data_IF_650869031492
#
_entry.id   IF_650869031492
#
_cell.length_a   1.000
_cell.length_b   1.000
_cell.length_c   1.000
_cell.angle_alpha   90.00
_cell.angle_beta   90.00
_cell.angle_gamma   90.00
#
_symmetry.space_group_name_H-M   'P 1'
#
loop_
_entity.id
_entity.type
_entity.pdbx_description
1 polymer ?
#
# COMPACT_ATOMS: atom_id res chain seq x y z
N UNK A 1 11.14 -12.27 4.51
CA UNK A 1 10.55 -13.11 3.21
C UNK A 1 9.46 -11.92 2.74
N UNK A 2 9.71 -10.75 2.39
CA UNK A 2 8.77 -10.52 1.22
C UNK A 2 9.82 -10.10 0.21
N UNK A 3 10.50 -10.75 -0.51
CA UNK A 3 11.47 -10.41 -2.01
C UNK A 3 10.92 -9.48 -1.84
N UNK A 4 11.76 -8.30 -2.58
CA UNK A 4 11.74 -7.35 -3.80
C UNK A 4 10.95 -7.98 -4.73
N UNK A 5 9.50 -7.09 -4.20
CA UNK A 5 8.08 -7.12 -5.70
C UNK A 5 8.98 -6.67 -6.48
N UNK A 6 9.94 -6.63 -7.43
CA UNK A 6 10.42 -5.73 -8.53
C UNK A 6 8.97 -5.29 -8.87
N UNK A 7 9.41 -4.22 -9.91
CA UNK A 7 8.34 -3.10 -10.44
C UNK A 7 7.32 -3.91 -11.40
N UNK A 8 7.95 -4.53 -12.06
CA UNK A 8 7.55 -5.41 -12.88
C UNK A 8 6.34 -5.82 -12.61
N UNK A 9 6.63 -7.08 -11.09
CA UNK A 9 6.13 -7.90 -10.58
C UNK A 9 4.83 -7.30 -10.05
N UNK A 10 5.09 -5.70 -9.43
CA UNK A 10 3.89 -4.84 -9.07
C UNK A 10 2.81 -4.34 -9.94
N UNK A 11 3.43 -4.37 -10.36
CA UNK A 11 2.38 -3.85 -11.86
C UNK A 11 1.36 -4.42 -12.66
N UNK A 12 2.00 -5.58 -12.62
CA UNK A 12 1.47 -7.45 -13.28
C UNK A 12 0.07 -7.08 -11.74
N UNK A 13 0.86 -7.21 -10.70
CA UNK A 13 -0.47 -7.72 -9.73
C UNK A 13 -1.51 -6.71 -9.35
N UNK A 14 -1.10 -5.31 -9.48
CA UNK A 14 -1.94 -4.34 -9.88
C UNK A 14 -3.00 -4.52 -10.93
N UNK A 15 -2.70 -5.06 -12.04
CA UNK A 15 -3.20 -5.13 -13.67
C UNK A 15 -4.38 -5.83 -13.25
N UNK A 16 -3.84 -7.28 -12.60
CA UNK A 16 -5.21 -8.85 -12.34
C UNK A 16 -5.14 -8.33 -11.40
N UNK A 17 -5.21 -6.81 -10.15
CA UNK A 17 -6.56 -7.02 -9.06
C UNK A 17 -7.79 -6.13 -9.41
N UNK A 18 -7.32 -5.36 -10.56
CA UNK A 18 -8.53 -4.67 -11.28
C UNK A 18 -9.34 -5.40 -12.05
N UNK A 19 -8.83 -6.30 -12.89
CA UNK A 19 -9.25 -7.44 -13.69
C UNK A 19 -10.31 -8.77 -12.86
N UNK A 20 -9.82 -8.59 -11.54
CA UNK A 20 -10.72 -9.58 -10.35
C UNK A 20 -9.78 -10.64 -10.07
N UNK A 21 -8.64 -10.97 -11.11
CA UNK A 21 -7.92 -12.27 -12.02
C UNK A 21 -6.91 -12.55 -10.39
N UNK A 22 -6.36 -11.91 -9.89
CA UNK A 22 -5.44 -11.76 -9.03
C UNK A 22 -6.20 -12.38 -7.50
N UNK A 23 -5.59 -14.05 -7.13
CA UNK A 23 -6.09 -14.65 -5.87
C UNK A 23 -4.81 -14.22 -4.81
N UNK A 24 -3.63 -13.76 -5.25
CA UNK A 24 -2.98 -13.14 -4.08
C UNK A 24 -2.72 -11.47 -3.94
N UNK A 25 -3.46 -10.82 -3.79
CA UNK A 25 -4.36 -9.39 -3.78
C UNK A 25 -3.45 -8.87 -2.25
N UNK A 26 -3.44 -9.93 -1.46
CA UNK A 26 -2.89 -9.63 -0.37
C UNK A 26 -1.35 -9.36 0.18
N UNK A 27 -0.79 -9.51 -0.98
CA UNK A 27 0.89 -9.39 -1.62
C UNK A 27 0.95 -7.80 -1.68
N UNK A 28 -0.12 -7.33 -1.92
CA UNK A 28 -0.17 -5.85 -2.61
C UNK A 28 -0.81 -5.15 -1.89
N UNK A 29 -2.01 -5.46 -1.35
CA UNK A 29 -2.65 -4.43 0.03
C UNK A 29 -2.63 -5.02 0.80
N UNK A 30 -2.79 -3.81 2.27
CA UNK A 30 -2.83 -4.15 3.80
C UNK A 30 -1.38 -3.58 3.87
N UNK A 31 -0.53 -4.29 5.06
CA UNK A 31 0.38 -3.44 5.39
C UNK A 31 1.49 -4.63 5.54
N UNK A 32 2.46 -3.70 4.60
CA UNK A 32 4.18 -5.07 4.70
C UNK A 32 5.16 -3.91 5.26
N UNK A 33 6.07 -4.81 5.99
CA UNK A 33 7.95 -4.31 5.67
C UNK A 33 8.24 -4.14 4.33
N UNK A 34 9.04 -3.04 4.38
CA UNK A 34 10.05 -2.22 3.01
C UNK A 34 10.83 -1.86 3.67
N UNK A 35 11.87 -1.58 2.47
CA UNK A 35 12.45 -0.48 2.59
C UNK A 35 12.82 0.41 1.68
N UNK A 36 12.74 1.54 1.84
CA UNK A 36 12.34 2.71 1.04
C UNK A 36 13.47 4.11 0.72
N UNK A 37 14.20 4.13 -0.08
CA UNK A 37 15.48 5.05 -0.05
C UNK A 37 16.40 4.45 1.11
N UNK A 38 16.99 3.59 1.32
CA UNK A 38 17.74 2.92 2.35
C UNK A 38 16.69 2.91 3.75
N UNK A 39 15.86 3.57 4.00
CA UNK A 39 14.91 3.07 5.37
C UNK A 39 13.83 1.97 5.64
N UNK A 40 14.05 1.48 6.54
CA UNK A 40 12.95 0.37 6.52
C UNK A 40 11.92 1.02 7.17
N UNK A 41 10.74 -0.22 7.19
CA UNK A 41 9.24 0.99 7.47
C UNK A 41 8.43 0.01 7.01
N UNK A 42 7.50 0.25 6.87
CA UNK A 42 6.05 -0.35 6.44
C UNK A 42 5.57 0.31 5.23
N UNK A 43 5.06 -0.21 4.55
CA UNK A 43 4.15 0.30 3.02
C UNK A 43 2.22 -0.15 3.48
N UNK A 44 1.93 0.70 3.56
CA UNK A 44 0.31 1.22 3.40
C UNK A 44 -0.15 0.83 1.87
N UNK A 45 -1.29 0.19 1.65
CA UNK A 45 -2.11 0.42 0.30
C UNK A 45 -3.16 -0.69 0.86
N UNK A 46 -4.11 0.71 0.63
CA UNK A 46 -5.59 0.29 0.22
C UNK A 46 -6.47 0.51 -1.43
N UNK A 47 -7.37 -0.08 -1.40
CA UNK A 47 -7.94 -0.26 -2.65
C UNK A 47 -9.30 0.70 -2.09
N UNK A 48 -9.57 1.81 -2.04
CA UNK A 48 -10.29 3.30 -2.02
C UNK A 48 -10.68 4.49 -3.35
N UNK A 49 -11.16 3.66 -4.27
CA UNK A 49 -11.49 4.46 -5.29
C UNK A 49 -12.46 5.65 -5.53
N UNK A 50 -13.31 5.56 -4.48
CA UNK A 50 -13.83 6.85 -4.24
C UNK A 50 -13.79 7.84 -3.12
N UNK A 51 -12.99 7.56 -2.51
CA UNK A 51 -12.12 8.52 -1.45
C UNK A 51 -11.89 9.41 -1.86
N UNK A 52 -12.13 10.46 -0.97
CA UNK A 52 -11.72 11.78 -1.27
C UNK A 52 -10.33 12.15 -0.48
N UNK A 53 -10.29 11.42 0.54
CA UNK A 53 -8.26 11.33 0.90
C UNK A 53 -8.69 9.98 1.83
N UNK A 54 -7.70 9.48 2.03
CA UNK A 54 -7.08 8.62 3.09
C UNK A 54 -5.82 8.80 3.51
N UNK A 55 -5.84 8.72 5.03
CA UNK A 55 -4.75 8.73 5.72
C UNK A 55 -4.95 7.71 6.66
N UNK A 56 -3.50 7.26 7.44
CA UNK A 56 -3.04 6.32 8.34
C UNK A 56 -3.04 7.38 9.45
N UNK A 57 -3.68 6.34 10.49
CA UNK A 57 -3.42 6.88 11.42
C UNK A 57 -3.28 5.50 12.85
N UNK A 58 -3.15 5.81 13.84
CA UNK A 58 -2.36 4.74 15.00
C UNK A 58 -1.68 5.70 16.34
N UNK A 59 -0.76 4.76 16.87
CA UNK A 59 -0.13 5.10 18.21
C UNK A 59 0.99 5.84 18.05
N UNK A 60 1.43 5.25 16.52
CA UNK A 60 2.88 6.15 15.85
C UNK A 60 2.42 7.36 15.72
N UNK A 61 1.19 7.98 15.13
CA UNK A 61 1.12 9.17 15.36
C UNK A 61 -0.05 10.12 16.15
N UNK A 62 -0.24 9.31 17.65
CA UNK A 62 -1.03 9.35 18.74
C UNK A 62 -2.77 9.97 17.81
N UNK A 63 -3.21 8.79 17.19
CA UNK A 63 -4.42 9.34 16.35
C UNK A 63 -4.99 10.30 16.13
N UNK A 64 -3.91 11.30 15.52
CA UNK A 64 -4.24 12.91 14.69
C UNK A 64 -4.79 12.81 13.42
N UNK A 65 -6.04 14.12 13.11
CA UNK A 65 -6.90 13.74 12.13
C UNK A 65 -6.44 15.49 12.20
N UNK A 66 -6.15 15.02 10.47
CA UNK A 66 -5.91 14.17 9.17
C UNK A 66 -4.83 13.61 10.21
N UNK A 67 -4.52 12.20 9.54
CA UNK A 67 -2.78 11.66 9.91
C UNK A 67 -1.97 11.55 8.75
N UNK A 68 -1.28 10.81 8.72
CA UNK A 68 -0.22 10.67 7.68
C UNK A 68 -0.71 10.48 6.19
N UNK A 69 -1.39 11.32 5.31
CA UNK A 69 -1.95 11.44 4.03
C UNK A 69 -0.96 10.96 2.94
N UNK A 70 -2.37 9.67 3.07
CA UNK A 70 -1.88 8.36 1.33
C UNK A 70 -1.78 8.97 0.04
N UNK A 71 -1.11 9.01 -0.63
CA UNK A 71 -1.12 9.05 -2.26
C UNK A 71 -1.43 7.99 -2.77
N UNK A 72 -2.69 8.72 -4.09
CA UNK A 72 -3.12 8.08 -4.62
C UNK A 72 -2.37 7.84 -5.57
N UNK A 73 -2.22 6.50 -6.15
CA UNK A 73 -1.81 5.73 -7.66
C UNK A 73 -2.85 5.79 -8.83
N UNK A 74 -2.10 6.90 -9.36
CA UNK A 74 -2.92 6.69 -10.48
C UNK A 74 -2.50 5.52 -11.76
#
# INVERSE_FOLDING_TARGET
VVDEINENQFIKNLKTFATGENFYTYRILGVHRTVKDGKKGYLFSVWAPNAQQVSVVGDFNSWEKPGILMKKSV
#
